data_IF_626734423015
#
_entry.id   IF_626734423015
#
_cell.length_a   1.000
_cell.length_b   1.000
_cell.length_c   1.000
_cell.angle_alpha   90.00
_cell.angle_beta   90.00
_cell.angle_gamma   90.00
#
_symmetry.space_group_name_H-M   'P 1'
#
loop_
_entity.id
_entity.type
_entity.pdbx_description
1 polymer ?
#
# COMPACT_ATOMS: atom_id res chain seq x y z
N UNK A 1 27.15 1.57 -45.98
CA UNK A 1 25.69 1.21 -45.45
C UNK A 1 25.68 0.16 -44.70
N UNK A 2 26.22 0.46 -43.47
CA UNK A 2 26.20 -0.76 -41.88
C UNK A 2 26.24 0.22 -40.81
N UNK A 3 25.57 1.53 -40.46
CA UNK A 3 25.49 2.18 -39.21
C UNK A 3 23.75 1.93 -38.58
N UNK A 4 22.79 1.83 -39.02
CA UNK A 4 21.30 1.82 -39.74
C UNK A 4 20.73 1.03 -38.88
N UNK A 5 20.80 -0.34 -38.20
CA UNK A 5 20.17 -1.35 -38.18
C UNK A 5 20.46 -1.68 -36.76
N UNK A 6 21.07 -0.71 -35.54
CA UNK A 6 21.21 -1.11 -34.14
C UNK A 6 20.67 -0.24 -33.48
N UNK A 7 19.61 0.08 -33.91
CA UNK A 7 18.49 1.04 -32.58
C UNK A 7 17.37 0.19 -33.02
N UNK A 8 16.65 -1.47 -33.09
CA UNK A 8 15.61 -1.79 -33.24
C UNK A 8 15.61 -2.94 -32.08
N UNK A 9 16.74 -3.21 -30.90
CA UNK A 9 16.23 -4.16 -29.88
C UNK A 9 16.38 -3.05 -28.15
N UNK A 10 16.01 -2.86 -27.47
CA UNK A 10 15.51 -3.56 -26.77
C UNK A 10 14.41 -2.62 -26.01
N UNK A 11 13.12 -2.75 -26.48
CA UNK A 11 11.56 -2.52 -25.96
C UNK A 11 10.95 -3.60 -25.42
N UNK A 12 11.53 -3.81 -23.89
CA UNK A 12 10.72 -4.99 -23.48
C UNK A 12 9.66 -4.48 -23.14
N UNK A 13 8.92 -5.29 -23.39
CA UNK A 13 7.42 -5.01 -23.28
C UNK A 13 7.23 -5.63 -21.86
N UNK A 14 7.52 -5.31 -20.92
CA UNK A 14 7.67 -5.56 -19.55
C UNK A 14 5.97 -5.90 -19.66
N UNK A 15 5.20 -6.82 -19.65
CA UNK A 15 3.91 -6.99 -19.65
C UNK A 15 3.79 -7.11 -17.77
N UNK A 16 3.33 -5.95 -17.30
CA UNK A 16 3.02 -5.79 -15.77
C UNK A 16 1.86 -6.38 -15.71
N UNK A 17 0.86 -7.07 -15.34
CA UNK A 17 -0.12 -7.68 -15.33
C UNK A 17 -0.96 -7.22 -14.25
N UNK A 18 -2.50 -6.46 -14.42
CA UNK A 18 -3.44 -5.77 -13.82
C UNK A 18 -3.13 -7.25 -12.58
N UNK A 19 -3.22 -7.01 -11.14
CA UNK A 19 -3.70 -8.10 -10.16
C UNK A 19 -5.44 -8.23 -9.95
N UNK A 20 -5.44 -9.69 -10.28
CA UNK A 20 -6.83 -9.94 -10.69
C UNK A 20 -7.60 -9.36 -9.19
N UNK A 21 -8.83 -9.51 -9.65
CA UNK A 21 -9.75 -8.98 -8.52
C UNK A 21 -10.03 -9.81 -7.40
N UNK A 22 -9.68 -11.40 -7.68
CA UNK A 22 -9.58 -12.20 -6.41
C UNK A 22 -8.28 -12.06 -5.82
N UNK A 23 -7.26 -11.77 -6.27
CA UNK A 23 -5.74 -11.88 -5.83
C UNK A 23 -6.00 -10.83 -5.25
N UNK A 24 -6.20 -9.08 -5.48
CA UNK A 24 -6.29 -7.83 -5.01
C UNK A 24 -6.97 -8.11 -3.73
N UNK A 25 -8.13 -8.76 -3.72
CA UNK A 25 -8.64 -8.59 -2.58
C UNK A 25 -7.86 -9.34 -1.38
N UNK A 26 -8.05 -10.75 -1.37
CA UNK A 26 -7.16 -11.47 -1.16
C UNK A 26 -5.75 -11.16 -0.23
N UNK A 27 -4.67 -10.38 -0.74
CA UNK A 27 -3.79 -9.34 -0.36
C UNK A 27 -4.53 -7.96 -0.14
N UNK A 28 -5.17 -7.62 -0.10
CA UNK A 28 -5.97 -5.91 0.78
C UNK A 28 -6.20 -6.81 1.97
N UNK A 29 -6.84 -7.81 2.25
CA UNK A 29 -7.62 -8.85 3.20
C UNK A 29 -6.23 -8.96 4.09
N UNK A 30 -5.08 -9.70 3.45
CA UNK A 30 -4.09 -10.24 4.48
C UNK A 30 -3.45 -8.64 4.93
N UNK A 31 -3.18 -8.16 3.74
CA UNK A 31 -2.05 -6.42 4.48
C UNK A 31 -3.14 -5.82 5.96
N UNK A 32 -4.55 -5.36 5.08
CA UNK A 32 -5.22 -4.91 6.47
C UNK A 32 -5.56 -5.33 7.63
N UNK A 33 -5.53 -7.28 7.55
CA UNK A 33 -5.36 -8.22 9.02
C UNK A 33 -3.64 -7.33 9.65
N UNK A 34 -2.86 -7.64 9.05
CA UNK A 34 -1.71 -7.48 9.34
C UNK A 34 -1.68 -5.66 9.80
N UNK A 35 -2.32 -4.62 9.51
CA UNK A 35 -2.44 -3.45 10.18
C UNK A 35 -3.25 -3.35 11.24
N UNK A 36 -4.64 -4.11 11.09
CA UNK A 36 -5.14 -4.33 12.27
C UNK A 36 -4.62 -4.80 13.73
N UNK A 37 -3.63 -6.02 12.84
CA UNK A 37 -2.88 -6.55 14.52
C UNK A 37 -1.85 -5.38 15.08
N UNK A 38 -1.13 -4.75 13.84
CA UNK A 38 0.00 -4.03 14.72
C UNK A 38 -0.43 -2.56 15.46
N UNK A 39 -1.81 -1.59 13.95
CA UNK A 39 -2.06 -0.41 14.46
C UNK A 39 -3.21 -0.56 15.69
N UNK A 40 -3.69 -1.69 15.47
CA UNK A 40 -4.74 -1.73 17.19
C UNK A 40 -6.10 -1.21 16.00
N UNK A 41 -6.67 -1.02 14.50
CA UNK A 41 -7.89 -1.00 13.64
C UNK A 41 -8.95 -1.40 14.56
N UNK A 42 -10.14 -0.38 14.49
CA UNK A 42 -11.26 -0.67 15.36
C UNK A 42 -12.29 -1.16 14.03
N UNK A 43 -12.96 -2.06 13.90
CA UNK A 43 -14.17 -2.25 12.55
C UNK A 43 -14.26 -1.55 11.75
N UNK A 44 -14.33 0.18 12.03
CA UNK A 44 -15.09 0.97 10.79
C UNK A 44 -13.45 1.58 10.50
N UNK A 45 -12.56 1.22 11.17
CA UNK A 45 -11.28 1.28 10.16
C UNK A 45 -10.38 0.61 9.71
N UNK A 46 -11.00 -0.88 9.97
CA UNK A 46 -10.57 -1.94 9.52
C UNK A 46 -10.89 -2.08 7.65
N UNK A 47 -12.75 -1.99 7.54
CA UNK A 47 -13.57 -2.25 6.52
C UNK A 47 -12.97 -0.74 5.56
N UNK A 48 -13.00 0.33 5.90
CA UNK A 48 -12.32 1.56 5.71
C UNK A 48 -11.27 1.03 4.92
N UNK A 49 -10.22 0.42 5.61
CA UNK A 49 -8.53 0.54 5.49
C UNK A 49 -8.59 -0.92 4.38
N UNK A 50 -9.28 -1.85 4.20
CA UNK A 50 -9.73 -2.79 3.13
C UNK A 50 -9.53 -2.32 2.06
N UNK A 51 -10.75 -1.82 1.92
CA UNK A 51 -11.11 -0.82 0.46
C UNK A 51 -10.07 0.23 -0.05
N UNK A 52 -9.66 1.01 0.64
CA UNK A 52 -8.63 1.68 0.20
C UNK A 52 -7.54 0.77 -0.03
N UNK A 53 -6.83 -0.25 0.42
CA UNK A 53 -5.98 -0.80 0.35
C UNK A 53 -6.25 -2.04 -0.99
N UNK A 54 -7.60 -2.29 -1.06
CA UNK A 54 -7.77 -2.61 -2.21
C UNK A 54 -7.94 -2.61 -3.60
N UNK A 55 -8.02 -0.74 -3.65
CA UNK A 55 -8.60 -0.05 -4.80
C UNK A 55 -6.96 0.32 -5.14
N UNK A 56 -5.92 0.32 -4.28
CA UNK A 56 -4.66 0.25 -4.16
C UNK A 56 -3.70 -0.76 -4.99
N UNK A 57 -3.96 -1.73 -4.88
CA UNK A 57 -3.22 -2.91 -5.25
C UNK A 57 -4.05 -3.35 -6.69
N UNK A 58 -5.27 -3.73 -6.84
CA UNK A 58 -5.92 -3.72 -8.09
C UNK A 58 -5.27 -2.44 -8.98
N UNK A 59 -5.04 -1.24 -8.39
CA UNK A 59 -4.73 0.12 -9.73
C UNK A 59 -3.00 0.01 -10.15
N UNK A 60 -2.89 -0.78 -9.27
CA UNK A 60 -1.16 -0.85 -9.68
C UNK A 60 -0.76 -2.03 -11.06
N UNK A 61 -1.05 -1.27 -11.75
CA UNK A 61 -0.62 -2.18 -13.13
C UNK A 61 1.28 -2.20 -13.53
N UNK A 62 1.77 -1.69 -13.06
CA UNK A 62 3.31 -1.28 -13.81
C UNK A 62 4.44 -1.10 -12.56
N UNK A 63 5.80 -0.83 -13.22
CA UNK A 63 6.55 -0.53 -12.29
C UNK A 63 6.23 1.22 -11.64
N UNK A 64 6.21 2.04 -12.91
CA UNK A 64 5.71 3.28 -12.74
C UNK A 64 4.94 3.74 -11.66
N UNK A 65 3.74 2.85 -11.61
CA UNK A 65 2.73 2.85 -11.07
C UNK A 65 3.21 3.22 -9.44
N UNK A 66 4.20 2.26 -9.06
CA UNK A 66 4.85 2.61 -7.62
C UNK A 66 5.11 3.93 -7.31
N UNK A 67 4.55 4.30 -5.78
CA UNK A 67 5.18 5.23 -5.64
C UNK A 67 4.60 6.61 -6.15
N UNK A 68 3.63 6.53 -7.23
CA UNK A 68 3.26 7.49 -8.32
C UNK A 68 1.56 8.06 -7.39
N UNK A 69 1.03 8.28 -8.42
CA UNK A 69 -0.68 9.17 -7.51
C UNK A 69 -1.29 8.57 -6.55
N UNK A 70 -1.71 6.97 -7.53
CA UNK A 70 -2.50 5.96 -6.80
C UNK A 70 -1.59 5.93 -5.21
N UNK A 71 -0.13 5.54 -5.26
CA UNK A 71 0.33 4.99 -3.69
C UNK A 71 -0.44 6.92 -2.80
N UNK A 72 0.29 7.78 -3.32
CA UNK A 72 -0.07 9.39 -2.89
C UNK A 72 -1.30 9.46 -2.19
N UNK A 73 -2.90 8.92 -3.31
CA UNK A 73 -4.10 9.13 -2.93
C UNK A 73 -4.61 7.93 -1.95
N UNK A 74 -4.00 7.11 -2.16
CA UNK A 74 -3.92 5.85 -1.15
C UNK A 74 -3.32 6.30 0.51
N UNK A 75 -2.30 6.69 0.53
CA UNK A 75 -1.58 7.78 1.77
C UNK A 75 -2.48 8.41 2.34
N UNK A 76 -2.94 9.82 1.31
CA UNK A 76 -4.15 10.84 2.12
C UNK A 76 -4.99 10.25 2.19
N UNK A 77 -5.38 9.24 1.26
CA UNK A 77 -7.19 8.45 2.27
C UNK A 77 -6.79 7.71 3.56
N UNK A 78 -5.39 6.96 3.75
CA UNK A 78 -5.27 5.99 5.31
C UNK A 78 -4.88 7.35 6.61
N UNK A 79 -4.59 8.65 5.89
CA UNK A 79 -4.49 9.66 7.12
C UNK A 79 -5.58 10.30 7.62
N UNK A 80 -6.68 9.81 6.83
CA UNK A 80 -8.13 11.18 7.21
C UNK A 80 -8.21 9.92 8.03
N UNK A 81 -8.17 8.51 8.36
CA UNK A 81 -8.58 7.80 9.26
C UNK A 81 -7.91 7.18 10.61
N UNK A 82 -6.72 7.74 10.25
CA UNK A 82 -5.86 7.02 11.24
C UNK A 82 -5.30 8.38 12.46
N UNK A 83 -5.65 8.33 13.99
CA UNK A 83 -5.21 8.70 14.96
C UNK A 83 -3.67 9.27 14.46
N UNK A 84 -3.16 10.50 15.00
CA UNK A 84 -1.61 10.42 15.24
C UNK A 84 -0.75 9.27 15.41
N UNK A 85 -0.86 8.66 16.64
CA UNK A 85 -0.66 7.44 16.51
C UNK A 85 -0.32 6.37 15.86
N UNK A 86 -1.39 5.63 15.69
CA UNK A 86 -1.73 4.90 14.29
C UNK A 86 -0.51 5.66 12.89
N UNK A 87 -1.24 7.04 12.50
CA UNK A 87 -0.28 7.31 11.24
C UNK A 87 1.05 7.31 11.65
N UNK A 88 1.86 7.68 12.78
CA UNK A 88 2.95 7.31 13.12
C UNK A 88 3.67 5.99 13.39
N UNK A 89 2.82 4.80 13.66
CA UNK A 89 3.14 3.71 13.48
C UNK A 89 2.94 3.42 11.63
N UNK A 90 2.31 3.69 11.42
CA UNK A 90 2.21 3.37 9.99
C UNK A 90 3.21 3.94 8.98
N UNK A 91 3.59 4.79 9.11
CA UNK A 91 4.80 5.93 8.18
C UNK A 91 6.12 4.44 8.57
N UNK A 92 6.28 4.37 10.30
CA UNK A 92 7.30 3.73 10.40
C UNK A 92 7.43 2.04 9.70
N UNK A 93 6.23 2.11 9.30
CA UNK A 93 6.23 0.08 9.02
C UNK A 93 6.25 0.31 7.55
N UNK A 94 7.59 0.61 6.87
CA UNK A 94 7.70 0.39 5.17
C UNK A 94 6.91 -0.61 4.56
N UNK A 95 6.64 -1.98 5.25
CA UNK A 95 5.72 -2.95 4.78
C UNK A 95 4.42 -2.69 4.43
N UNK A 96 3.64 -1.15 5.39
CA UNK A 96 2.28 -0.83 5.38
C UNK A 96 2.34 0.19 4.44
N UNK A 97 3.51 1.17 4.58
CA UNK A 97 3.53 2.75 3.82
C UNK A 97 3.96 2.14 2.44
N UNK A 98 4.60 1.35 1.79
CA UNK A 98 5.16 1.12 1.05
C UNK A 98 4.67 -0.80 0.48
N UNK A 99 3.26 -0.83 0.48
CA UNK A 99 3.15 -2.18 0.24
C UNK A 99 3.48 -3.10 -0.73
N UNK A 100 3.80 -2.42 -1.65
CA UNK A 100 4.14 -3.32 -2.98
C UNK A 100 5.86 -2.53 -3.18
N UNK A 101 6.60 -3.18 -3.63
CA UNK A 101 7.85 -2.69 -4.26
C UNK A 101 8.09 -3.63 -5.24
N UNK A 102 9.55 -3.24 -6.35
CA UNK A 102 10.00 -4.26 -7.35
C UNK A 102 11.25 -4.47 -6.95
N UNK A 103 11.36 -6.00 -7.61
CA UNK A 103 12.82 -6.41 -7.38
C UNK A 103 12.96 -7.79 -8.45
N UNK A 104 14.12 -7.55 -9.14
CA UNK A 104 13.90 -9.17 -9.92
C UNK A 104 13.08 -9.21 -11.06
N UNK A 105 12.06 -8.08 -11.60
CA UNK A 105 11.36 -7.70 -12.46
C UNK A 105 10.33 -8.59 -11.95
N UNK A 106 10.04 -8.11 -10.46
CA UNK A 106 8.63 -9.03 -10.53
C UNK A 106 8.23 -7.98 -9.14
N UNK A 107 6.82 -7.35 -8.71
CA UNK A 107 6.28 -7.18 -7.84
C UNK A 107 6.55 -7.75 -6.21
N UNK A 108 6.89 -7.43 -5.54
CA UNK A 108 7.06 -7.88 -4.19
C UNK A 108 6.06 -7.27 -3.30
N UNK A 109 5.45 -8.13 -2.48
CA UNK A 109 4.38 -7.60 -1.45
C UNK A 109 5.33 -7.34 -0.02
N UNK A 110 5.56 -6.39 0.29
CA UNK A 110 6.81 -6.02 1.20
C UNK A 110 6.25 -6.48 3.12
N UNK A 111 4.48 -6.99 2.62
CA UNK A 111 4.37 -7.40 3.97
C UNK A 111 4.64 -8.76 4.60
N UNK A 112 5.04 -9.65 3.37
CA UNK A 112 5.51 -10.69 3.98
C UNK A 112 7.03 -10.91 4.22
N UNK A 113 7.77 -10.05 3.80
CA UNK A 113 8.97 -9.73 4.92
C UNK A 113 9.07 -9.95 6.10
N UNK A 114 8.20 -9.11 7.05
CA UNK A 114 8.05 -9.18 8.13
C UNK A 114 6.67 -10.40 8.74
N UNK A 115 5.69 -10.56 7.53
CA UNK A 115 4.71 -11.25 8.32
C UNK A 115 4.81 -12.10 7.03
N UNK A 116 5.51 -13.78 7.27
CA UNK A 116 5.39 -14.09 6.50
C UNK A 116 4.05 -14.98 6.33
N UNK A 117 3.38 -15.57 5.31
CA UNK A 117 2.14 -16.10 4.84
C UNK A 117 2.38 -17.60 5.94
N UNK A 118 1.29 -16.90 6.78
CA UNK A 118 1.42 -18.18 7.91
C UNK A 118 -0.45 -17.72 8.30
N UNK A 119 -0.75 -18.67 8.59
CA UNK A 119 -2.44 -18.35 8.48
C UNK A 119 -2.60 -17.95 9.98
N UNK A 120 -3.08 -16.57 9.77
CA UNK A 120 -3.38 -16.14 11.58
C UNK A 120 -5.58 -16.21 11.23
N UNK A 121 -5.62 -15.73 12.38
CA UNK A 121 -6.90 -15.77 12.40
C UNK A 121 -7.68 -14.48 11.90
N UNK A 122 -8.65 -14.19 10.85
CA UNK A 122 -9.05 -13.63 10.93
C UNK A 122 -9.35 -12.35 11.28
N UNK A 123 -9.47 -10.82 11.03
CA UNK A 123 -9.68 -10.28 12.13
C UNK A 123 -11.09 -9.83 12.68
N UNK A 124 -11.85 -10.88 12.35
CA UNK A 124 -13.46 -11.13 12.72
C UNK A 124 -12.98 -11.89 14.20
N UNK A 125 -12.26 -12.73 13.76
CA UNK A 125 -11.69 -14.30 14.85
C UNK A 125 -10.46 -13.27 15.67
N UNK A 126 -9.74 -12.42 15.84
CA UNK A 126 -8.89 -11.65 16.33
C UNK A 126 -9.53 -10.87 17.51
N UNK A 127 -10.47 -10.02 17.04
CA UNK A 127 -11.92 -9.55 17.63
C UNK A 127 -12.46 -10.44 19.47
N UNK A 128 -12.78 -11.58 19.04
CA UNK A 128 -12.78 -12.48 19.89
C UNK A 128 -11.74 -12.61 20.93
N UNK A 129 -10.76 -12.75 20.37
CA UNK A 129 -9.71 -13.23 21.53
C UNK A 129 -8.54 -12.36 22.04
N UNK A 130 -8.61 -10.85 21.63
CA UNK A 130 -7.82 -9.91 21.56
C UNK A 130 -8.56 -8.61 21.47
N UNK A 131 -8.62 -7.59 21.96
CA UNK A 131 -7.97 -5.95 21.97
C UNK A 131 -6.55 -6.11 21.43
N UNK A 132 -6.59 -5.95 19.68
CA UNK A 132 -4.44 -6.00 19.78
C UNK A 132 -4.02 -4.35 20.55
N UNK A 133 -3.10 -5.44 21.73
CA UNK A 133 -2.48 -4.12 22.64
C UNK A 133 -1.26 -4.24 21.68
N UNK A 134 -1.33 -2.88 20.58
CA UNK A 134 -0.02 -2.81 19.98
C UNK A 134 1.06 -2.63 20.09
N UNK A 135 2.61 -3.59 19.69
CA UNK A 135 3.19 -3.84 20.12
C UNK A 135 3.67 -2.31 20.57
N UNK A 136 4.55 -2.84 21.82
CA UNK A 136 5.40 -1.31 22.51
C UNK A 136 6.61 -1.11 21.35
N UNK A 137 6.26 -0.49 20.52
CA UNK A 137 7.28 0.07 19.46
C UNK A 137 8.41 1.09 20.34
N UNK A 138 9.29 0.41 20.59
CA UNK A 138 10.16 0.91 21.28
C UNK A 138 11.25 1.62 20.43
N UNK A 139 11.32 2.83 20.35
CA UNK A 139 12.03 3.71 19.66
C UNK A 139 12.47 3.35 18.46
N UNK A 140 12.24 4.00 17.03
CA UNK A 140 12.74 4.32 16.23
C UNK A 140 12.27 5.53 15.07
N UNK A 141 12.89 6.87 16.49
CA UNK A 141 12.95 7.94 15.33
C UNK A 141 13.40 8.11 14.10
N UNK A 142 14.22 7.57 13.99
CA UNK A 142 15.23 7.42 12.81
C UNK A 142 14.18 7.64 11.24
N UNK A 143 13.44 7.03 11.01
CA UNK A 143 12.29 5.88 10.31
C UNK A 143 11.53 6.97 9.66
N UNK A 144 11.23 8.01 10.81
CA UNK A 144 10.31 9.02 10.04
C UNK A 144 10.51 10.42 9.62
N UNK A 145 12.03 10.72 9.54
CA UNK A 145 12.18 11.93 8.81
C UNK A 145 12.09 11.43 7.56
N UNK A 146 12.45 10.69 7.00
CA UNK A 146 12.53 9.82 5.48
C UNK A 146 11.18 9.84 5.10
N UNK A 147 10.20 9.58 5.43
CA UNK A 147 9.03 9.29 4.95
C UNK A 147 8.21 10.40 5.01
N UNK A 148 8.38 11.91 5.56
CA UNK A 148 7.56 12.98 5.82
C UNK A 148 8.56 13.85 4.59
N UNK A 149 9.46 13.43 4.39
CA UNK A 149 9.82 13.84 2.77
C UNK A 149 9.42 13.79 1.71
N UNK A 150 9.60 11.82 1.79
CA UNK A 150 8.97 11.22 0.34
C UNK A 150 7.08 11.86 -0.17
N UNK A 151 6.46 11.86 1.26
CA UNK A 151 5.02 11.99 1.34
C UNK A 151 4.81 13.78 0.88
N UNK A 152 5.67 14.68 1.06
CA UNK A 152 5.67 15.83 0.99
C UNK A 152 6.37 16.42 -0.81
N UNK A 153 8.00 15.78 -0.91
CA UNK A 153 7.85 15.62 -2.01
C UNK A 153 7.12 15.59 -3.05
N UNK A 154 6.07 14.63 -2.94
CA UNK A 154 5.30 14.06 -3.96
C UNK A 154 3.80 14.65 -4.08
N UNK A 155 3.94 15.93 -2.99
CA UNK A 155 3.01 17.12 -2.55
C UNK A 155 3.65 18.10 -3.84
N UNK A 156 4.58 18.76 -4.05
CA UNK A 156 4.91 19.96 -4.69
C UNK A 156 4.08 20.07 -6.08
N UNK A 157 3.96 21.22 -6.86
CA UNK A 157 3.42 21.69 -7.95
C UNK A 157 3.37 21.53 -9.03
N UNK A 158 2.62 20.56 -9.35
CA UNK A 158 2.21 20.83 -11.39
C UNK A 158 3.14 19.49 -11.81
N UNK A 159 2.58 18.11 -12.40
CA UNK A 159 2.16 17.84 -13.46
C UNK A 159 1.36 16.68 -13.59
N UNK A 160 -0.13 17.40 -14.32
CA UNK A 160 -1.01 17.13 -14.97
C UNK A 160 -1.36 15.41 -15.05
N UNK A 161 -0.83 14.63 -14.36
CA UNK A 161 -1.04 12.86 -14.77
C UNK A 161 -2.82 13.13 -14.18
N UNK A 162 -3.34 12.62 -14.76
CA UNK A 162 -5.42 12.48 -15.10
C UNK A 162 -5.59 12.16 -13.41
N UNK A 163 -6.34 13.48 -13.48
CA UNK A 163 -7.49 13.17 -11.93
C UNK A 163 -8.17 11.85 -12.14
N UNK A 164 -7.79 10.70 -11.57
CA UNK A 164 -8.57 9.68 -10.90
C UNK A 164 -9.67 10.57 -9.39
N UNK A 165 -10.51 10.93 -10.46
CA UNK A 165 -11.62 11.53 -9.07
C UNK A 165 -12.38 10.49 -8.11
N UNK A 166 -11.94 9.59 -8.59
CA UNK A 166 -12.98 8.57 -8.09
C UNK A 166 -12.47 7.98 -7.03
N UNK A 167 -11.35 8.21 -6.33
CA UNK A 167 -10.73 7.81 -4.92
C UNK A 167 -11.26 7.80 -3.92
N UNK A 168 -12.14 9.54 -3.59
CA UNK A 168 -13.08 9.76 -2.58
C UNK A 168 -14.49 9.47 -2.70
N UNK A 169 -15.03 9.16 -3.72
CA UNK A 169 -16.45 8.50 -4.09
C UNK A 169 -16.21 7.21 -3.59
N UNK A 170 -16.70 6.84 -2.35
CA UNK A 170 -16.84 5.43 -1.54
C UNK A 170 -18.21 5.26 -1.55
N UNK A 171 -18.73 4.15 -2.49
CA UNK A 171 -19.93 3.58 -2.26
C UNK A 171 -20.17 2.77 -0.63
N UNK A 172 -21.36 2.86 -0.13
CA UNK A 172 -21.24 1.97 0.87
C UNK A 172 -21.26 0.59 0.58
N UNK A 173 -20.81 -0.35 1.49
CA UNK A 173 -21.07 -1.23 1.49
C UNK A 173 -22.30 -2.33 2.16
N UNK A 174 -23.51 -2.42 1.25
CA UNK A 174 -24.39 -3.25 1.48
C UNK A 174 -23.97 -4.79 1.95
#
# INVERSE_FOLDING_TARGET
MKRLILMVAMAIAFRATAMDRREARAEARYLTDRMAYELGLSPREYDRMYEINYRYLRGVNTYDDLYASRWRNRNIALRAFFSDRQWQLYLGADYFYRPLSWRDGAFVRNVYARHPRRPMPSYGELRRYHRPVAPRCERRRDWYRHHDHDFDRHRGPGRHHHHDRDWFSMEPIL
#
